data_IF_552609880914
#
_entry.id   IF_552609880914
#
_cell.length_a   1.000
_cell.length_b   1.000
_cell.length_c   1.000
_cell.angle_alpha   90.00
_cell.angle_beta   90.00
_cell.angle_gamma   90.00
#
_symmetry.space_group_name_H-M   'P 1'
#
loop_
_entity.id
_entity.type
_entity.pdbx_description
1 polymer ?
#
# COMPACT_ATOMS: atom_id res chain seq x y z
N UNK A 1 27.02 22.38 30.60
CA UNK A 1 26.17 22.99 29.29
C UNK A 1 25.59 21.59 29.09
N UNK A 2 24.03 20.84 29.22
CA UNK A 2 23.63 20.10 28.00
C UNK A 2 22.58 21.37 27.26
N UNK A 3 23.13 21.15 25.74
CA UNK A 3 22.32 22.08 25.26
C UNK A 3 21.12 21.41 24.27
N UNK A 4 20.28 22.17 24.63
CA UNK A 4 19.06 22.45 23.81
C UNK A 4 18.94 21.49 22.35
N UNK A 5 19.83 21.27 22.05
CA UNK A 5 19.93 21.16 20.58
C UNK A 5 18.90 19.35 20.72
N UNK A 6 19.30 18.56 21.38
CA UNK A 6 17.79 17.44 21.48
C UNK A 6 16.88 17.53 21.16
N UNK A 7 16.20 18.97 22.13
CA UNK A 7 14.53 18.98 22.60
C UNK A 7 14.16 19.84 20.83
N UNK A 8 15.21 20.70 20.02
CA UNK A 8 14.90 21.19 19.05
C UNK A 8 14.46 20.34 17.91
N UNK A 9 14.82 19.23 17.86
CA UNK A 9 14.99 17.43 16.84
C UNK A 9 13.67 16.96 17.10
N UNK A 10 13.05 16.98 18.21
CA UNK A 10 11.83 16.09 18.68
C UNK A 10 11.03 16.93 18.02
N UNK A 11 10.71 18.48 17.79
CA UNK A 11 10.10 19.19 16.90
C UNK A 11 9.83 19.18 15.40
N UNK A 12 11.40 18.53 14.88
CA UNK A 12 11.80 18.72 13.61
C UNK A 12 10.92 17.50 12.88
N UNK A 13 11.18 15.95 14.12
CA UNK A 13 10.63 14.78 13.74
C UNK A 13 8.47 15.12 13.42
N UNK A 14 8.35 16.25 13.73
CA UNK A 14 6.71 16.43 13.64
C UNK A 14 6.41 17.02 12.27
N UNK A 15 7.61 17.71 11.54
CA UNK A 15 7.00 18.29 10.27
C UNK A 15 6.36 17.41 9.26
N UNK A 16 7.10 16.20 8.84
CA UNK A 16 6.88 15.20 8.34
C UNK A 16 5.17 14.41 8.74
N UNK A 17 4.96 14.47 9.88
CA UNK A 17 3.75 13.76 10.69
C UNK A 17 2.72 14.49 10.12
N UNK A 18 2.53 15.86 10.22
CA UNK A 18 1.42 17.17 9.05
C UNK A 18 1.29 16.65 7.60
N UNK A 19 2.39 15.76 6.66
CA UNK A 19 1.88 15.18 5.57
C UNK A 19 1.35 13.77 5.56
N UNK A 20 0.88 13.22 6.44
CA UNK A 20 0.08 11.99 6.58
C UNK A 20 -0.97 11.96 5.98
N UNK A 21 -1.82 13.02 4.61
CA UNK A 21 -2.79 12.77 4.23
C UNK A 21 -2.63 12.63 2.60
N UNK A 22 -2.74 11.73 1.81
CA UNK A 22 -2.78 10.94 0.48
C UNK A 22 -1.69 9.71 0.61
N UNK A 23 -2.17 8.81 0.99
CA UNK A 23 -1.56 7.44 0.65
C UNK A 23 0.09 7.07 1.14
N UNK A 24 0.64 8.43 1.60
CA UNK A 24 2.55 8.26 2.18
C UNK A 24 2.38 7.08 3.52
N UNK A 25 3.08 6.24 3.42
CA UNK A 25 4.21 5.52 4.46
C UNK A 25 4.81 6.60 4.88
N UNK A 26 4.91 6.40 6.38
CA UNK A 26 5.91 7.25 7.14
C UNK A 26 6.90 5.62 7.87
N UNK A 27 8.22 5.96 8.04
CA UNK A 27 9.25 4.40 8.55
C UNK A 27 10.34 5.46 9.44
N UNK A 28 10.69 4.96 10.09
CA UNK A 28 11.73 4.72 10.82
C UNK A 28 12.48 3.89 10.96
N UNK A 29 13.61 4.32 10.95
CA UNK A 29 14.66 2.90 10.59
C UNK A 29 15.79 3.28 11.66
N UNK A 30 16.34 2.24 11.93
CA UNK A 30 17.41 2.22 13.13
C UNK A 30 18.70 1.60 12.84
N UNK A 31 19.84 1.41 13.12
CA UNK A 31 20.67 0.64 12.84
C UNK A 31 22.25 0.94 12.95
N UNK A 32 22.91 0.13 12.48
CA UNK A 32 24.55 0.61 11.92
C UNK A 32 25.14 0.52 10.80
N UNK A 33 26.18 1.89 10.58
CA UNK A 33 26.87 1.51 9.83
C UNK A 33 28.45 1.61 9.80
N UNK A 34 29.12 0.57 8.85
CA UNK A 34 30.47 0.32 8.94
C UNK A 34 31.32 1.09 7.60
N UNK A 35 32.19 1.80 7.89
CA UNK A 35 33.01 2.17 7.40
C UNK A 35 34.59 2.27 7.80
N UNK A 36 34.84 1.24 8.56
CA UNK A 36 36.13 1.03 9.06
C UNK A 36 36.00 1.25 10.48
N UNK A 37 34.91 1.86 11.11
CA UNK A 37 34.53 2.03 12.45
C UNK A 37 33.00 1.97 12.45
N UNK A 38 32.39 1.62 13.70
CA UNK A 38 31.06 1.71 14.09
C UNK A 38 30.20 2.80 13.93
N UNK A 39 29.33 2.90 13.08
CA UNK A 39 28.38 4.24 13.49
C UNK A 39 27.13 3.89 13.47
N UNK A 40 26.14 4.94 13.97
CA UNK A 40 24.45 4.46 14.55
C UNK A 40 23.82 5.67 13.19
N UNK A 41 23.12 4.73 13.12
CA UNK A 41 22.08 5.10 11.39
C UNK A 41 20.87 5.23 12.62
N UNK A 42 19.88 6.40 12.01
CA UNK A 42 18.76 7.27 12.72
C UNK A 42 18.32 8.05 11.41
N UNK A 43 17.51 7.33 10.56
CA UNK A 43 16.53 7.91 9.43
C UNK A 43 15.13 7.52 9.70
N UNK A 44 14.24 8.63 9.33
CA UNK A 44 13.10 9.11 9.18
C UNK A 44 12.49 9.27 7.43
N UNK A 45 12.16 8.66 6.84
CA UNK A 45 11.18 8.51 5.80
C UNK A 45 9.87 8.28 5.26
N UNK A 46 9.29 9.28 4.28
CA UNK A 46 8.08 9.02 3.78
C UNK A 46 8.65 8.25 2.40
N UNK A 47 7.24 7.28 2.33
CA UNK A 47 7.12 6.36 1.04
C UNK A 47 5.61 6.33 0.13
N UNK A 48 5.65 6.70 -1.23
CA UNK A 48 4.80 6.95 -2.27
C UNK A 48 4.86 6.28 -3.22
N UNK A 49 3.45 5.35 -3.61
CA UNK A 49 4.22 4.79 -4.83
C UNK A 49 4.23 5.89 -6.54
N UNK A 50 5.07 5.62 -6.95
CA UNK A 50 5.81 6.23 -8.22
C UNK A 50 5.22 5.75 -9.31
N UNK A 51 4.79 4.32 -9.33
CA UNK A 51 4.22 3.15 -10.12
C UNK A 51 4.60 1.84 -10.90
N UNK A 52 3.77 0.95 -11.01
CA UNK A 52 4.82 -0.25 -11.58
C UNK A 52 5.28 -1.03 -10.09
N UNK A 53 6.37 -1.39 -10.26
CA UNK A 53 7.55 -1.96 -9.28
C UNK A 53 7.96 -0.34 -8.22
N UNK A 54 8.02 0.56 -8.44
CA UNK A 54 8.51 1.54 -8.41
C UNK A 54 7.79 2.41 -7.50
N UNK A 55 8.29 2.80 -6.20
CA UNK A 55 8.00 3.28 -4.68
C UNK A 55 9.33 4.63 -4.79
N UNK A 56 8.92 6.06 -4.03
CA UNK A 56 9.42 6.44 -3.78
C UNK A 56 9.37 7.33 -2.83
N UNK A 57 10.55 8.12 -1.91
CA UNK A 57 10.30 8.81 -0.91
C UNK A 57 11.36 10.13 -0.81
N UNK A 58 11.22 10.43 0.39
CA UNK A 58 12.11 11.96 0.83
C UNK A 58 12.42 11.46 2.74
N UNK A 59 13.59 11.65 2.63
CA UNK A 59 14.34 11.27 4.17
C UNK A 59 15.08 11.64 4.91
N UNK A 60 15.31 12.16 6.06
CA UNK A 60 15.95 12.82 6.66
C UNK A 60 16.78 11.58 7.98
N UNK A 61 18.59 11.57 7.50
CA UNK A 61 19.05 10.87 7.97
C UNK A 61 20.34 11.31 8.78
N UNK A 62 20.55 10.74 10.03
CA UNK A 62 21.48 10.93 11.33
C UNK A 62 22.39 10.21 11.25
N UNK A 63 23.75 10.28 10.71
CA UNK A 63 24.66 9.12 10.43
C UNK A 63 25.41 9.65 11.50
N UNK A 64 25.16 8.86 13.07
CA UNK A 64 26.48 9.49 14.04
C UNK A 64 27.94 8.44 14.06
N UNK A 65 28.91 8.91 13.65
CA UNK A 65 30.31 8.01 14.32
C UNK A 65 30.84 8.35 15.44
N UNK A 66 31.18 7.68 16.73
CA UNK A 66 32.16 8.08 17.74
C UNK A 66 33.29 7.08 17.43
N UNK A 67 34.32 7.85 17.39
CA UNK A 67 35.76 6.92 17.58
C UNK A 67 36.83 7.39 17.66
N UNK A 68 37.22 7.38 19.12
CA UNK A 68 38.71 7.59 20.15
C UNK A 68 38.58 9.16 19.86
N UNK A 69 37.64 9.84 20.63
CA UNK A 69 36.99 11.17 21.04
C UNK A 69 36.54 11.89 19.67
N UNK A 70 36.48 11.34 18.31
CA UNK A 70 36.09 12.12 17.53
C UNK A 70 35.07 12.14 16.82
N UNK A 71 33.83 12.81 17.56
CA UNK A 71 32.43 12.93 16.31
C UNK A 71 32.25 13.71 15.70
N UNK A 72 31.73 12.60 14.46
CA UNK A 72 31.74 12.88 13.32
C UNK A 72 30.33 12.56 12.82
N UNK A 73 29.63 13.51 12.27
CA UNK A 73 28.10 13.41 12.33
C UNK A 73 27.67 13.55 10.21
N UNK A 74 26.80 12.77 10.13
CA UNK A 74 26.25 13.15 8.86
C UNK A 74 24.78 13.70 9.08
N UNK A 75 24.16 14.73 8.64
CA UNK A 75 22.56 14.90 8.93
C UNK A 75 22.80 15.78 7.16
N UNK A 76 21.74 14.89 6.36
CA UNK A 76 21.27 14.46 5.15
C UNK A 76 19.71 14.88 5.15
N UNK A 77 19.47 15.19 4.23
CA UNK A 77 18.10 15.23 3.31
C UNK A 77 18.05 14.57 2.42
N UNK A 78 16.98 13.73 2.18
CA UNK A 78 17.58 12.64 0.75
C UNK A 78 16.56 12.38 -0.19
N UNK A 79 16.51 11.90 -1.50
CA UNK A 79 15.10 11.36 -1.81
C UNK A 79 15.66 10.38 -2.27
N UNK A 80 14.96 9.44 -2.58
CA UNK A 80 14.70 7.37 -2.50
C UNK A 80 14.16 7.01 -3.62
N UNK A 81 14.30 6.09 -4.49
CA UNK A 81 13.37 4.97 -5.53
C UNK A 81 13.98 3.87 -4.80
N UNK A 82 12.92 3.01 -4.81
CA UNK A 82 12.90 1.68 -4.84
C UNK A 82 12.27 0.90 -5.02
N UNK A 83 12.25 -0.41 -5.88
CA UNK A 83 12.00 -1.37 -6.64
C UNK A 83 11.30 -2.72 -5.86
N UNK A 84 9.95 -3.49 -6.20
CA UNK A 84 9.37 -4.19 -6.02
C UNK A 84 9.06 -4.05 -4.42
N UNK A 85 9.29 -3.41 -3.85
CA UNK A 85 8.62 -3.29 -2.21
C UNK A 85 7.13 -3.31 -2.39
N UNK A 86 6.49 -3.62 -0.96
CA UNK A 86 5.21 -3.92 -0.74
C UNK A 86 3.98 -4.86 -1.68
N UNK A 87 4.92 -5.60 -2.62
CA UNK A 87 3.82 -6.54 -3.73
C UNK A 87 3.48 -7.68 -3.01
N UNK A 88 3.98 -8.07 -1.61
CA UNK A 88 3.72 -8.83 -0.69
C UNK A 88 3.65 -8.94 0.14
N UNK A 89 3.15 -9.95 0.93
CA UNK A 89 3.27 -10.13 2.58
C UNK A 89 5.03 -10.21 3.53
N UNK A 90 5.24 -10.75 2.70
CA UNK A 90 7.10 -10.96 2.77
C UNK A 90 7.57 -10.98 1.68
N UNK A 91 8.28 -9.84 0.89
CA UNK A 91 8.95 -9.40 -0.18
C UNK A 91 10.45 -8.70 -0.27
N UNK A 92 11.35 -9.56 -0.77
CA UNK A 92 12.56 -8.12 -1.04
C UNK A 92 12.83 -6.98 -1.92
N UNK A 93 12.91 -6.07 -1.69
CA UNK A 93 12.95 -5.11 -2.56
C UNK A 93 14.55 -4.36 -2.76
N UNK A 94 14.61 -3.45 -3.86
CA UNK A 94 15.96 -3.44 -4.13
C UNK A 94 15.48 -1.15 -3.71
N UNK A 95 16.75 -0.91 -3.79
CA UNK A 95 16.76 0.45 -3.57
C UNK A 95 18.19 1.67 -4.23
N UNK A 96 17.48 2.75 -4.26
CA UNK A 96 18.55 4.00 -4.35
C UNK A 96 18.59 4.85 -4.46
N UNK A 97 19.15 6.32 -3.60
CA UNK A 97 19.01 7.10 -3.10
C UNK A 97 19.90 8.32 -3.00
N UNK A 98 19.88 9.46 -3.02
CA UNK A 98 20.53 10.72 -2.94
C UNK A 98 20.61 11.78 -2.15
N UNK A 99 21.56 11.45 -0.92
CA UNK A 99 21.39 12.69 0.29
C UNK A 99 21.96 13.92 -0.03
N UNK A 100 21.68 15.31 0.16
CA UNK A 100 22.48 16.30 0.40
C UNK A 100 22.61 16.71 1.92
N UNK A 101 23.72 17.22 2.40
CA UNK A 101 23.42 17.34 3.54
C UNK A 101 24.97 17.88 4.77
N UNK A 102 25.04 18.17 5.63
CA UNK A 102 26.43 18.91 6.40
C UNK A 102 27.01 17.47 6.71
N UNK A 103 28.12 17.52 6.85
CA UNK A 103 29.11 16.68 7.09
C UNK A 103 30.07 17.31 7.95
N UNK A 104 30.06 16.63 9.46
CA UNK A 104 30.44 17.12 10.38
C UNK A 104 31.79 16.77 10.75
N UNK A 105 33.02 17.31 10.74
CA UNK A 105 34.42 16.77 11.45
C UNK A 105 34.61 17.43 12.42
N UNK A 106 35.00 16.76 13.97
CA UNK A 106 35.24 18.22 14.92
C UNK A 106 35.78 19.44 15.09
N UNK A 107 36.42 19.44 13.81
CA UNK A 107 36.58 21.29 13.91
C UNK A 107 35.97 21.99 12.51
N UNK A 108 35.24 21.02 11.46
CA UNK A 108 35.05 22.05 10.80
C UNK A 108 33.42 21.07 9.88
N UNK A 109 32.50 21.92 9.17
CA UNK A 109 30.99 21.87 8.85
C UNK A 109 31.13 22.02 7.20
N UNK A 110 31.09 20.72 6.82
CA UNK A 110 31.14 20.80 5.16
C UNK A 110 29.93 20.35 4.33
N UNK A 111 29.48 21.18 3.20
CA UNK A 111 28.55 20.55 1.84
C UNK A 111 28.67 18.62 1.69
N UNK A 112 27.94 18.18 2.00
CA UNK A 112 28.24 16.56 1.03
C UNK A 112 27.36 16.00 0.34
N UNK A 113 27.41 15.45 -0.66
CA UNK A 113 26.42 14.09 -1.12
C UNK A 113 26.88 13.22 -0.55
N UNK A 114 25.35 12.11 -0.54
CA UNK A 114 25.59 11.04 -0.23
C UNK A 114 24.53 10.33 -0.76
N UNK A 115 25.52 9.15 -2.02
CA UNK A 115 24.93 8.36 -2.55
C UNK A 115 24.42 7.25 -1.96
N UNK A 116 23.35 6.30 -2.18
CA UNK A 116 23.38 5.10 -1.83
C UNK A 116 22.73 3.58 -2.68
N UNK A 117 22.82 2.54 -2.09
CA UNK A 117 22.42 1.85 -3.23
C UNK A 117 22.17 0.28 -1.86
N UNK A 118 21.22 -0.24 -2.50
CA UNK A 118 21.24 -1.40 -1.72
C UNK A 118 19.62 -2.43 -1.45
N UNK A 119 18.89 -3.08 -0.75
CA UNK A 119 17.96 -4.16 -0.88
C UNK A 119 18.14 -4.15 0.94
N UNK A 120 16.22 -4.83 0.99
CA UNK A 120 15.76 -5.36 2.12
C UNK A 120 14.82 -6.41 1.85
N UNK A 121 14.27 -6.96 3.42
CA UNK A 121 13.23 -7.93 2.75
C UNK A 121 12.48 -7.01 3.76
N UNK A 122 11.21 -6.83 3.79
CA UNK A 122 9.79 -6.30 4.18
C UNK A 122 8.79 -7.29 4.79
N UNK A 123 8.32 -7.59 6.11
CA UNK A 123 7.49 -8.27 6.51
C UNK A 123 6.44 -7.09 6.49
N UNK A 124 4.58 -7.91 5.97
CA UNK A 124 3.69 -6.85 6.60
C UNK A 124 3.09 -7.50 7.18
N UNK A 125 2.97 -7.55 8.80
CA UNK A 125 1.63 -8.72 8.90
C UNK A 125 0.47 -8.13 9.23
N UNK A 126 0.36 -6.83 8.79
CA UNK A 126 -1.18 -5.83 8.85
C UNK A 126 -0.86 -4.89 7.44
N UNK A 127 -1.82 -4.59 6.81
CA UNK A 127 -2.01 -3.70 5.92
C UNK A 127 -1.40 -2.08 5.91
N UNK A 128 -1.27 -1.82 7.11
CA UNK A 128 -0.95 -0.91 7.44
C UNK A 128 0.62 -0.53 8.28
N UNK A 129 0.90 -1.81 8.44
CA UNK A 129 2.21 -2.04 9.56
C UNK A 129 3.26 -3.07 8.66
N UNK A 130 4.51 -2.39 8.62
CA UNK A 130 5.38 -3.25 8.13
C UNK A 130 6.97 -3.16 8.94
N UNK A 131 7.69 -4.22 9.18
CA UNK A 131 8.53 -4.33 9.62
C UNK A 131 9.64 -4.70 9.08
N UNK A 132 11.21 -4.53 8.76
CA UNK A 132 11.95 -5.40 7.74
C UNK A 132 13.36 -4.30 8.15
N UNK A 133 14.42 -5.54 7.50
CA UNK A 133 15.89 -5.35 7.50
C UNK A 133 16.43 -5.06 6.08
N UNK A 134 17.17 -3.78 5.97
CA UNK A 134 17.47 -3.40 5.09
C UNK A 134 19.40 -3.17 4.88
N UNK A 135 19.88 -3.35 4.10
CA UNK A 135 21.33 -3.17 3.60
C UNK A 135 21.29 -2.22 2.67
N UNK A 136 22.90 -1.14 3.36
CA UNK A 136 23.03 -0.11 2.16
C UNK A 136 24.39 -0.16 1.92
N UNK A 137 24.77 0.03 0.33
CA UNK A 137 26.45 0.23 0.09
C UNK A 137 26.10 1.90 0.18
N UNK A 138 26.79 3.20 0.83
CA UNK A 138 26.78 4.14 1.08
C UNK A 138 28.23 5.04 0.39
N UNK A 139 28.27 6.22 -0.37
CA UNK A 139 29.40 6.80 -0.88
C UNK A 139 29.23 8.44 -0.80
N UNK A 140 29.56 8.76 0.37
CA UNK A 140 30.02 10.50 0.78
C UNK A 140 30.86 11.24 0.42
N UNK A 141 30.70 12.22 -0.13
CA UNK A 141 31.36 13.12 -1.11
C UNK A 141 31.51 14.17 -0.48
N UNK A 142 32.19 14.84 -0.41
CA UNK A 142 32.68 16.24 -0.15
C UNK A 142 33.26 17.30 -1.34
N UNK A 143 31.46 17.48 -1.98
CA UNK A 143 31.29 18.27 -2.84
C UNK A 143 30.43 17.48 -3.74
N UNK A 144 29.56 18.47 -4.76
CA UNK A 144 28.82 16.91 -5.49
C UNK A 144 29.33 16.51 -6.64
N UNK A 145 30.84 15.85 -7.00
CA UNK A 145 31.38 15.21 -7.91
C UNK A 145 30.41 14.04 -8.73
N UNK A 146 29.76 13.42 -7.86
CA UNK A 146 28.70 12.20 -8.24
C UNK A 146 29.65 10.64 -7.81
N UNK A 147 28.92 9.85 -8.03
CA UNK A 147 29.05 8.48 -7.57
C UNK A 147 30.34 7.61 -8.74
N UNK A 148 30.80 8.57 -9.15
CA UNK A 148 31.60 7.64 -10.68
C UNK A 148 33.48 8.42 -10.86
N UNK A 149 32.96 9.42 -10.02
CA UNK A 149 34.00 10.56 -9.62
C UNK A 149 34.28 11.37 -8.38
N UNK A 150 34.50 10.16 -7.44
CA UNK A 150 34.83 10.30 -6.02
C UNK A 150 36.04 11.16 -5.85
N UNK A 151 36.29 11.86 -4.59
CA UNK A 151 37.39 12.31 -4.07
C UNK A 151 38.16 10.88 -3.42
N UNK A 152 39.50 11.53 -3.04
CA UNK A 152 40.23 10.51 -2.37
C UNK A 152 39.87 10.46 -0.97
N UNK A 153 38.86 11.35 -0.59
CA UNK A 153 38.65 11.45 1.12
C UNK A 153 37.02 11.06 0.91
N UNK A 154 36.27 10.74 -0.21
CA UNK A 154 35.10 9.88 0.11
C UNK A 154 35.16 8.83 1.23
N UNK A 155 33.80 8.96 1.71
CA UNK A 155 33.71 8.02 2.57
C UNK A 155 32.78 6.88 2.40
N UNK A 156 33.30 5.91 2.19
CA UNK A 156 32.33 4.43 2.04
C UNK A 156 32.25 3.60 2.88
N UNK A 157 30.84 3.03 2.97
CA UNK A 157 30.66 1.65 4.00
C UNK A 157 29.11 1.43 3.62
N UNK A 158 28.90 0.11 4.76
CA UNK A 158 28.20 -0.63 4.42
C UNK A 158 26.74 -0.43 5.95
N UNK A 159 25.88 0.33 5.30
CA UNK A 159 24.59 0.21 7.03
C UNK A 159 23.97 -0.99 6.87
N UNK A 160 23.79 -1.53 7.52
CA UNK A 160 22.43 -2.74 8.22
C UNK A 160 21.44 -1.78 8.86
N UNK A 161 20.13 -1.55 8.55
CA UNK A 161 18.90 -1.19 9.49
C UNK A 161 17.87 -2.36 9.57
N UNK A 162 17.38 -2.22 10.92
CA UNK A 162 16.01 -2.51 11.10
C UNK A 162 14.95 -0.95 11.23
N UNK A 163 13.77 -1.50 10.50
CA UNK A 163 13.39 -0.76 9.73
C UNK A 163 11.65 -0.88 10.66
N UNK A 164 10.73 0.19 11.00
CA UNK A 164 9.53 -0.11 10.77
C UNK A 164 8.79 1.03 9.77
N UNK A 165 7.54 0.72 9.55
CA UNK A 165 6.74 1.14 8.44
C UNK A 165 5.71 1.68 8.78
N UNK A 166 4.72 2.30 8.83
CA UNK A 166 3.44 2.88 9.17
C UNK A 166 3.02 3.37 8.48
N UNK A 167 1.82 2.79 7.94
CA UNK A 167 1.57 3.99 6.30
C UNK A 167 0.11 3.68 6.34
N UNK A 168 -0.80 4.64 5.77
CA UNK A 168 -2.33 4.70 5.26
C UNK A 168 -2.44 3.28 4.25
N UNK A 169 -2.74 2.07 4.84
CA UNK A 169 -3.12 0.92 4.11
C UNK A 169 -4.27 0.80 3.40
N UNK A 170 -3.72 1.92 1.83
CA UNK A 170 -4.57 1.89 0.23
C UNK A 170 -3.91 1.09 -0.15
N UNK A 171 -4.45 -0.39 -0.83
CA UNK A 171 -3.92 -0.97 -1.46
C UNK A 171 -3.60 0.00 -2.85
N UNK A 172 -2.18 -0.02 -3.19
CA UNK A 172 -2.40 0.76 -4.92
C UNK A 172 -3.27 0.28 -5.79
N UNK A 173 -4.40 0.47 -5.94
CA UNK A 173 -5.17 0.05 -7.43
C UNK A 173 -5.42 1.44 -8.10
N UNK A 174 -3.93 2.09 -8.75
CA UNK A 174 -4.04 3.50 -9.39
C UNK A 174 -2.44 3.27 -10.02
N UNK A 175 -2.12 3.11 -10.88
CA UNK A 175 -0.71 3.24 -11.91
C UNK A 175 -1.38 5.04 -12.50
N UNK A 176 -0.67 5.91 -11.45
CA UNK A 176 -0.72 7.29 -11.37
C UNK A 176 0.69 8.28 -12.03
N UNK A 177 0.34 7.50 -13.50
CA UNK A 177 1.48 8.13 -14.22
C UNK A 177 1.48 9.35 -14.44
N UNK A 178 2.02 10.70 -14.26
CA UNK A 178 1.77 11.83 -14.39
C UNK A 178 1.68 12.36 -15.37
N UNK A 179 0.90 13.48 -16.29
CA UNK A 179 0.68 14.01 -17.26
C UNK A 179 -0.96 13.63 -18.10
N UNK A 180 -1.19 14.69 -18.45
CA UNK A 180 -2.71 15.06 -19.78
C UNK A 180 -3.92 14.36 -19.43
N UNK A 181 -4.41 15.40 -19.42
CA UNK A 181 -6.00 14.80 -18.66
C UNK A 181 -7.04 13.79 -18.81
N UNK A 182 -6.98 12.45 -18.46
CA UNK A 182 -7.85 11.91 -17.82
C UNK A 182 -9.32 12.17 -17.32
N UNK A 183 -10.47 12.08 -17.39
CA UNK A 183 -11.35 12.46 -16.69
C UNK A 183 -11.37 12.20 -15.53
N UNK A 184 -11.70 13.34 -14.49
CA UNK A 184 -11.04 13.29 -12.64
C UNK A 184 -11.95 11.72 -11.57
N UNK A 185 -10.67 10.92 -11.75
CA UNK A 185 -11.25 9.44 -11.22
C UNK A 185 -12.31 9.72 -9.64
N UNK A 186 -13.06 8.84 -10.20
CA UNK A 186 -14.31 9.06 -9.48
C UNK A 186 -13.75 9.00 -7.70
N UNK A 187 -14.04 9.25 -6.85
CA UNK A 187 -13.79 8.94 -5.17
C UNK A 187 -14.43 7.62 -4.85
N UNK A 188 -13.67 7.16 -4.20
CA UNK A 188 -13.97 5.58 -3.88
C UNK A 188 -15.41 5.58 -3.36
N UNK A 189 -15.84 4.32 -3.58
CA UNK A 189 -17.79 3.96 -3.53
C UNK A 189 -17.84 4.40 -2.27
N UNK A 190 -18.62 4.97 -1.27
CA UNK A 190 -19.03 5.23 -0.24
C UNK A 190 -20.26 4.19 -0.24
N UNK A 191 -20.40 2.84 0.66
CA UNK A 191 -21.81 2.60 0.95
C UNK A 191 -23.26 3.06 0.75
N UNK A 192 -24.06 2.25 -0.03
CA UNK A 192 -25.41 2.73 -0.06
C UNK A 192 -26.04 3.56 0.63
N UNK A 193 -26.65 4.73 0.67
CA UNK A 193 -27.34 5.75 1.40
C UNK A 193 -28.86 5.44 1.75
N UNK A 194 -29.30 4.72 0.65
CA UNK A 194 -30.65 3.60 1.19
C UNK A 194 -30.34 2.30 0.76
N UNK A 195 -30.94 0.80 1.46
CA UNK A 195 -30.72 0.06 1.15
C UNK A 195 -32.21 -0.75 1.10
N UNK A 196 -32.77 -0.79 -0.19
CA UNK A 196 -34.15 -1.17 -0.10
C UNK A 196 -34.60 -2.45 -0.74
N UNK A 197 -35.74 -3.38 -0.20
CA UNK A 197 -36.43 -4.25 -0.53
C UNK A 197 -35.57 -5.32 0.39
N UNK A 198 -36.38 -6.66 -0.01
CA UNK A 198 -36.71 -7.82 1.11
C UNK A 198 -35.16 -8.59 1.46
N UNK A 199 -34.29 -7.77 0.48
CA UNK A 199 -32.72 -8.53 0.93
C UNK A 199 -31.95 -7.52 1.61
N UNK A 200 -32.77 -6.61 2.34
CA UNK A 200 -31.83 -5.42 2.97
C UNK A 200 -31.43 -5.98 4.02
N UNK A 201 -31.03 -7.24 5.04
CA UNK A 201 -30.70 -7.24 5.89
C UNK A 201 -29.52 -8.29 5.40
N UNK A 202 -29.93 -9.08 4.42
CA UNK A 202 -28.92 -9.68 3.44
C UNK A 202 -27.48 -8.80 3.24
N UNK A 203 -28.12 -7.56 2.99
CA UNK A 203 -26.99 -6.36 1.62
C UNK A 203 -26.05 -5.90 3.07
N UNK A 204 -26.82 -5.63 4.23
CA UNK A 204 -26.24 -5.17 5.37
C UNK A 204 -25.47 -6.05 5.79
N UNK A 205 -25.28 -7.21 6.01
CA UNK A 205 -24.51 -8.35 6.75
C UNK A 205 -23.28 -7.92 5.78
N UNK A 206 -23.34 -8.10 4.05
CA UNK A 206 -22.01 -8.03 3.34
C UNK A 206 -21.40 -6.81 3.65
N UNK A 207 -22.35 -5.37 3.47
CA UNK A 207 -21.20 -4.22 3.69
C UNK A 207 -20.78 -4.18 5.38
N UNK A 208 -21.00 -4.71 6.46
CA UNK A 208 -20.71 -4.83 7.63
C UNK A 208 -18.90 -5.81 7.64
N UNK A 209 -19.25 -6.77 6.57
CA UNK A 209 -17.46 -7.35 5.95
C UNK A 209 -16.64 -6.51 5.25
N UNK A 210 -16.91 -5.24 5.16
CA UNK A 210 -16.07 -4.04 4.41
C UNK A 210 -14.77 -4.00 4.87
N UNK A 211 -13.65 -4.35 4.21
CA UNK A 211 -12.06 -4.48 4.98
C UNK A 211 -11.70 -5.50 5.06
N UNK A 212 -12.74 -6.56 5.37
CA UNK A 212 -12.25 -7.78 5.77
C UNK A 212 -11.34 -8.30 4.80
N UNK A 213 -10.38 -9.12 4.75
CA UNK A 213 -8.92 -9.84 3.83
C UNK A 213 -9.43 -10.52 3.52
N UNK A 214 -8.97 -10.56 1.63
CA UNK A 214 -9.35 -11.85 1.28
C UNK A 214 -8.54 -13.12 0.98
N UNK A 215 -9.11 -14.39 1.41
CA UNK A 215 -8.39 -15.58 1.86
C UNK A 215 -9.24 -16.82 0.97
N UNK A 216 -8.28 -17.15 -0.33
CA UNK A 216 -9.09 -18.21 -0.97
C UNK A 216 -9.05 -19.20 -0.18
N UNK A 217 -10.71 -19.73 0.00
CA UNK A 217 -11.24 -20.74 0.40
C UNK A 217 -12.01 -20.08 1.79
N UNK A 218 -11.62 -18.97 2.01
CA UNK A 218 -12.53 -18.15 3.52
C UNK A 218 -13.61 -17.67 2.99
N UNK A 219 -14.53 -18.33 4.35
CA UNK A 219 -15.97 -18.45 4.32
C UNK A 219 -16.58 -17.27 5.93
N UNK A 220 -15.49 -16.79 5.91
CA UNK A 220 -15.70 -16.43 7.40
C UNK A 220 -15.26 -14.90 8.28
N UNK A 221 -15.47 -14.47 9.11
CA UNK A 221 -15.12 -12.66 9.13
C UNK A 221 -13.43 -12.78 9.31
N UNK A 222 -12.26 -13.72 9.54
CA UNK A 222 -11.53 -13.94 8.96
C UNK A 222 -10.57 -13.53 7.61
N UNK A 223 -11.35 -13.81 6.96
CA UNK A 223 -11.43 -14.21 5.90
C UNK A 223 -12.51 -13.93 4.36
N UNK A 224 -12.56 -13.59 3.68
CA UNK A 224 -13.37 -14.47 2.47
C UNK A 224 -12.90 -14.64 0.89
N UNK A 225 -12.90 -15.50 0.82
CA UNK A 225 -13.27 -15.34 -0.96
C UNK A 225 -14.02 -14.65 -1.39
N UNK A 226 -14.95 -14.53 -2.72
CA UNK A 226 -15.85 -14.37 -3.80
C UNK A 226 -17.33 -14.88 -3.21
N UNK A 227 -16.87 -16.38 -3.39
CA UNK A 227 -18.07 -16.70 -3.28
C UNK A 227 -18.33 -16.86 -1.73
N UNK A 228 -17.82 -17.40 -0.63
CA UNK A 228 -17.39 -17.23 0.82
C UNK A 228 -18.03 -16.56 1.45
N UNK A 229 -17.92 -14.77 0.59
CA UNK A 229 -18.52 -13.80 1.43
C UNK A 229 -20.24 -13.76 1.10
N UNK A 230 -20.74 -14.33 -0.27
CA UNK A 230 -21.82 -14.30 -0.75
C UNK A 230 -22.50 -15.38 0.16
N UNK A 231 -22.14 -16.81 0.43
CA UNK A 231 -22.56 -17.52 1.19
C UNK A 231 -22.29 -17.14 2.44
N UNK A 232 -21.58 -16.33 3.27
CA UNK A 232 -21.82 -15.85 4.50
C UNK A 232 -23.11 -14.95 4.74
N UNK A 233 -23.28 -13.99 3.84
CA UNK A 233 -23.79 -13.34 4.21
C UNK A 233 -25.43 -13.27 4.06
N UNK A 234 -25.72 -14.32 2.67
CA UNK A 234 -27.35 -15.62 2.90
C UNK A 234 -27.13 -16.04 3.86
N UNK A 235 -26.29 -16.65 4.55
CA UNK A 235 -26.21 -17.63 5.42
C UNK A 235 -26.80 -17.35 6.68
N UNK A 236 -25.82 -16.12 7.02
CA UNK A 236 -26.65 -15.34 8.55
C UNK A 236 -28.18 -14.92 8.66
N UNK A 237 -28.73 -14.72 7.32
CA UNK A 237 -29.90 -15.04 6.94
C UNK A 237 -30.75 -16.23 6.81
N UNK A 238 -30.31 -17.57 7.00
CA UNK A 238 -30.65 -18.75 7.23
C UNK A 238 -30.85 -19.46 5.75
N UNK A 239 -30.21 -18.35 4.66
CA UNK A 239 -30.14 -18.75 2.98
C UNK A 239 -29.42 -19.74 2.89
N UNK A 240 -29.10 -20.94 2.43
CA UNK A 240 -27.64 -21.85 2.11
C UNK A 240 -27.69 -21.89 0.55
N UNK A 241 -26.39 -20.51 0.29
CA UNK A 241 -25.99 -20.57 -1.23
C UNK A 241 -24.70 -21.93 -1.53
N UNK A 242 -24.62 -22.30 -2.52
CA UNK A 242 -23.18 -23.29 -2.72
C UNK A 242 -22.02 -22.58 -2.86
N UNK A 243 -20.93 -23.42 -2.46
CA UNK A 243 -19.48 -22.56 -1.81
C UNK A 243 -18.89 -22.12 -2.82
N UNK A 244 -19.41 -22.72 -4.17
CA UNK A 244 -18.39 -21.93 -5.39
C UNK A 244 -19.19 -21.23 -6.41
N UNK A 245 -18.44 -19.91 -6.46
CA UNK A 245 -19.18 -19.34 -7.81
C UNK A 245 -19.88 -19.46 -8.66
N UNK A 246 -19.16 -20.79 -8.96
CA UNK A 246 -20.31 -21.77 -11.19
C UNK A 246 -21.36 -22.24 -10.50
N UNK A 247 -21.63 -22.66 -9.22
CA UNK A 247 -23.27 -22.86 -8.62
C UNK A 247 -23.82 -22.30 -7.96
N UNK A 248 -23.21 -20.95 -7.37
CA UNK A 248 -24.26 -19.62 -6.86
C UNK A 248 -24.29 -19.16 -8.33
N UNK A 249 -23.94 -19.47 -9.73
CA UNK A 249 -24.38 -19.28 -11.01
C UNK A 249 -25.51 -19.80 -11.38
N UNK A 250 -26.22 -20.93 -10.64
CA UNK A 250 -27.52 -21.39 -11.09
C UNK A 250 -27.77 -21.30 -9.83
N UNK A 251 -28.30 -20.24 -8.95
CA UNK A 251 -29.25 -20.46 -8.22
C UNK A 251 -30.22 -19.53 -7.98
N UNK A 252 -31.44 -19.37 -7.59
CA UNK A 252 -32.45 -18.42 -7.93
C UNK A 252 -32.76 -18.45 -8.93
N UNK A 253 -33.38 -17.16 -9.21
CA UNK A 253 -34.07 -16.76 -10.77
C UNK A 253 -32.79 -16.09 -11.47
N UNK A 254 -32.57 -15.98 -12.88
CA UNK A 254 -31.88 -15.40 -13.95
C UNK A 254 -32.62 -13.49 -13.72
N UNK A 255 -31.28 -13.01 -13.93
CA UNK A 255 -31.42 -11.89 -13.99
C UNK A 255 -30.83 -11.40 -15.36
N UNK A 256 -31.31 -10.53 -15.66
CA UNK A 256 -30.51 -9.97 -17.30
C UNK A 256 -29.75 -8.59 -16.95
N UNK A 257 -28.36 -8.66 -17.43
CA UNK A 257 -27.07 -7.69 -16.99
C UNK A 257 -27.45 -6.75 -17.34
N UNK A 258 -28.36 -5.84 -17.42
CA UNK A 258 -29.08 -4.42 -17.33
C UNK A 258 -29.08 -4.00 -15.84
N UNK A 259 -28.67 -2.71 -15.81
CA UNK A 259 -28.48 -2.05 -14.32
C UNK A 259 -29.77 -1.86 -14.08
N UNK A 260 -30.79 -1.31 -14.86
CA UNK A 260 -32.39 -1.16 -14.42
C UNK A 260 -32.76 -2.52 -13.77
N UNK A 261 -32.55 -4.00 -14.35
CA UNK A 261 -33.31 -4.88 -13.82
C UNK A 261 -32.93 -5.56 -12.25
N UNK A 262 -31.24 -4.77 -11.67
CA UNK A 262 -30.88 -5.00 -10.45
C UNK A 262 -31.51 -4.78 -9.16
N UNK A 263 -31.94 -5.71 -7.98
CA UNK A 263 -32.24 -5.21 -6.94
C UNK A 263 -31.05 -5.50 -5.99
N UNK A 264 -30.96 -4.82 -4.77
CA UNK A 264 -30.15 -4.82 -3.70
C UNK A 264 -30.32 -6.55 -3.20
N UNK A 265 -29.00 -7.06 -3.22
CA UNK A 265 -29.28 -8.71 -2.67
C UNK A 265 -28.70 -9.63 -4.25
N UNK A 266 -29.13 -8.75 -5.53
CA UNK A 266 -28.87 -9.57 -6.50
C UNK A 266 -27.42 -10.27 -6.46
N UNK A 267 -26.89 -11.57 -6.83
CA UNK A 267 -25.98 -11.78 -6.93
C UNK A 267 -25.32 -11.91 -8.81
N UNK A 268 -24.66 -11.05 -8.94
CA UNK A 268 -23.80 -10.61 -9.84
C UNK A 268 -23.01 -11.35 -10.28
N UNK A 269 -22.50 -11.60 -11.26
CA UNK A 269 -21.67 -12.88 -11.96
C UNK A 269 -20.85 -12.43 -13.18
N UNK A 270 -19.51 -12.85 -12.56
CA UNK A 270 -18.11 -12.29 -13.63
C UNK A 270 -17.28 -13.11 -14.34
N UNK A 271 -17.00 -13.14 -15.65
CA UNK A 271 -16.06 -13.57 -16.28
C UNK A 271 -14.57 -13.09 -16.45
N UNK A 272 -13.59 -13.11 -15.42
CA UNK A 272 -12.27 -12.47 -15.00
C UNK A 272 -11.54 -13.52 -16.11
N UNK A 273 -11.33 -14.46 -16.24
CA UNK A 273 -10.51 -15.24 -17.24
C UNK A 273 -11.36 -15.07 -18.80
N UNK A 274 -10.75 -15.16 -19.93
CA UNK A 274 -11.10 -15.27 -21.40
C UNK A 274 -11.94 -16.99 -21.06
N UNK A 275 -12.85 -17.34 -21.68
CA UNK A 275 -12.97 -18.97 -21.65
C UNK A 275 -13.32 -19.87 -20.50
N UNK A 276 -13.61 -19.20 -19.30
CA UNK A 276 -13.66 -19.82 -17.99
C UNK A 276 -15.17 -20.18 -17.21
N UNK A 277 -15.68 -19.26 -18.01
CA UNK A 277 -17.11 -19.08 -17.94
C UNK A 277 -17.42 -18.35 -15.91
N UNK A 278 -18.40 -18.03 -15.17
CA UNK A 278 -18.35 -17.51 -14.55
C UNK A 278 -16.84 -18.26 -13.26
N UNK A 279 -16.11 -17.03 -12.85
CA UNK A 279 -15.00 -16.88 -11.61
C UNK A 279 -14.64 -16.49 -11.05
N UNK A 280 -16.21 -15.51 -11.01
CA UNK A 280 -16.13 -14.23 -9.75
C UNK A 280 -17.49 -14.01 -9.52
N UNK A 281 -17.81 -13.74 -8.19
CA UNK A 281 -18.94 -13.27 -7.60
C UNK A 281 -19.28 -12.01 -7.07
N UNK A 282 -20.38 -11.18 -6.95
CA UNK A 282 -20.33 -9.97 -5.53
C UNK A 282 -21.79 -9.94 -5.37
N UNK A 283 -22.30 -9.31 -4.91
CA UNK A 283 -24.02 -8.66 -4.01
C UNK A 283 -23.88 -7.42 -5.08
N UNK A 284 -24.86 -6.93 -5.58
CA UNK A 284 -25.68 -6.12 -5.70
C UNK A 284 -26.16 -5.31 -4.38
N UNK A 285 -25.89 -3.71 -4.51
CA UNK A 285 -26.43 -3.42 -3.00
C UNK A 285 -26.96 -1.95 -3.22
N UNK A 286 -27.66 -1.70 -4.79
CA UNK A 286 -28.01 -0.07 -5.20
C UNK A 286 -27.12 0.45 -5.21
N UNK A 287 -27.42 1.93 -5.70
CA UNK A 287 -26.84 2.83 -6.35
C UNK A 287 -25.36 2.36 -7.60
N UNK A 288 -25.95 1.85 -8.73
CA UNK A 288 -24.85 1.12 -9.55
C UNK A 288 -23.94 0.56 -8.55
N UNK A 289 -23.68 -0.02 -7.12
CA UNK A 289 -22.27 -0.39 -6.72
C UNK A 289 -23.07 -2.15 -6.01
N UNK A 290 -21.59 -2.36 -6.14
CA UNK A 290 -21.79 -3.86 -5.75
C UNK A 290 -20.50 -4.12 -4.17
N UNK A 291 -20.66 -5.03 -4.14
CA UNK A 291 -19.77 -5.76 -2.79
C UNK A 291 -19.38 -6.87 -3.47
N UNK A 292 -17.83 -7.07 -2.93
CA UNK A 292 -17.27 -8.17 -3.39
C UNK A 292 -15.88 -8.28 -2.84
N UNK A 293 -15.77 -9.65 -2.41
CA UNK A 293 -14.41 -9.67 -2.19
C UNK A 293 -13.53 -10.15 -3.57
N UNK A 294 -12.30 -9.57 -3.50
CA UNK A 294 -11.00 -10.28 -4.28
C UNK A 294 -9.90 -9.79 -3.69
N UNK A 295 -8.50 -9.83 -4.42
CA UNK A 295 -7.17 -9.61 -4.25
C UNK A 295 -7.31 -8.31 -3.32
N UNK A 296 -8.05 -7.15 -3.24
CA UNK A 296 -7.95 -6.46 -2.27
C UNK A 296 -8.82 -6.54 -1.17
N UNK A 297 -9.27 -7.81 -1.04
CA UNK A 297 -10.46 -8.03 0.16
C UNK A 297 -11.75 -7.21 0.11
N UNK A 298 -13.01 -7.70 1.01
CA UNK A 298 -13.75 -7.08 0.74
C UNK A 298 -13.99 -5.54 0.56
N UNK A 299 -14.77 -5.20 -0.43
CA UNK A 299 -14.66 -3.70 -1.36
C UNK A 299 -16.08 -3.53 -1.79
N UNK A 300 -16.23 -2.33 -2.26
CA UNK A 300 -17.36 -2.21 -3.16
C UNK A 300 -16.50 -1.37 -4.63
N UNK A 301 -16.53 -1.51 -5.55
CA UNK A 301 -17.49 -1.35 -6.72
C UNK A 301 -18.45 -0.83 -7.37
N UNK A 302 -18.01 0.35 -8.35
CA UNK A 302 -19.06 0.41 -9.29
C UNK A 302 -19.75 -0.24 -10.85
N UNK A 303 -20.91 -0.05 -11.06
CA UNK A 303 -21.19 -0.61 -12.38
C UNK A 303 -21.25 0.51 -13.48
N UNK A 304 -20.29 1.73 -13.46
CA UNK A 304 -20.24 2.40 -14.09
C UNK A 304 -19.14 2.59 -15.20
N UNK A 305 -19.26 2.86 -16.42
CA UNK A 305 -18.32 2.99 -17.45
C UNK A 305 -17.30 4.27 -17.57
N UNK A 306 -17.44 5.07 -16.27
CA UNK A 306 -16.83 6.17 -16.51
C UNK A 306 -15.90 5.75 -15.30
N UNK A 307 -16.05 4.99 -14.24
CA UNK A 307 -14.99 4.34 -13.25
C UNK A 307 -14.04 3.30 -14.15
N UNK A 308 -12.87 3.82 -13.93
CA UNK A 308 -12.02 2.94 -14.53
C UNK A 308 -12.27 1.44 -14.08
N UNK A 309 -12.45 1.14 -13.00
CA UNK A 309 -12.39 -0.04 -12.20
C UNK A 309 -14.05 -0.39 -12.55
N UNK A 310 -15.05 0.23 -12.76
CA UNK A 310 -16.35 -0.57 -13.26
C UNK A 310 -16.37 -0.72 -14.65
N UNK A 311 -15.64 0.28 -15.46
CA UNK A 311 -15.40 -0.56 -16.58
C UNK A 311 -14.50 -1.77 -16.60
N UNK A 312 -13.87 -1.92 -16.22
CA UNK A 312 -13.65 -3.64 -16.10
C UNK A 312 -14.39 -4.88 -15.71
N UNK A 313 -15.35 -4.28 -14.34
CA UNK A 313 -16.43 -5.06 -14.01
C UNK A 313 -17.61 -5.18 -14.77
N UNK A 314 -17.62 -4.60 -15.86
CA UNK A 314 -19.00 -4.31 -16.79
C UNK A 314 -19.05 -5.05 -18.08
N UNK A 315 -17.48 -5.20 -18.42
CA UNK A 315 -16.61 -5.42 -19.53
C UNK A 315 -16.87 -7.05 -19.11
N UNK A 316 -16.85 -7.66 -17.60
CA UNK A 316 -16.76 -9.13 -17.37
C UNK A 316 -18.28 -9.18 -16.69
N UNK A 317 -19.21 -8.85 -16.85
CA UNK A 317 -20.44 -9.01 -16.50
C UNK A 317 -20.94 -9.99 -16.72
N UNK A 318 -21.59 -10.90 -16.35
CA UNK A 318 -21.88 -11.98 -17.60
C UNK A 318 -23.59 -12.16 -17.34
N UNK A 319 -24.05 -11.51 -16.05
CA UNK A 319 -25.50 -12.15 -15.67
C UNK A 319 -25.70 -11.61 -13.82
N UNK A 320 -26.32 -11.86 -13.40
CA UNK A 320 -27.04 -12.01 -11.98
C UNK A 320 -28.32 -13.20 -11.64
N UNK A 321 -27.97 -13.08 -10.44
CA UNK A 321 -29.11 -14.29 -9.63
C UNK A 321 -30.29 -13.68 -8.70
N UNK A 322 -31.09 -13.45 -8.50
CA UNK A 322 -32.17 -13.11 -7.58
C UNK A 322 -32.63 -14.14 -6.61
N UNK A 323 -32.21 -14.08 -5.53
CA UNK A 323 -32.40 -15.31 -4.49
C UNK A 323 -33.60 -14.66 -3.74
N UNK A 324 -33.88 -13.68 -3.40
CA UNK A 324 -34.85 -13.64 -2.18
C UNK A 324 -35.76 -12.31 -3.77
N UNK A 325 -36.59 -12.96 -3.81
CA UNK A 325 -37.69 -12.14 -4.83
C UNK A 325 -38.14 -10.58 -4.11
#
# INVERSE_FOLDING_TARGET
MRPLIERAWLGALLLPAMLAGQGRGVELHLGRWYNGNRADVYEFRTSSPLGGPFTHGFGASVLVNDSLGRRRAFYGLGYEVQAWRGRATLGPYTLAGVALGLSTDPGTQELAAQWSVGGGVEWRPLGWLAVGTEVRYRLEDRGPRGFWNPRSDARTGVSAVFGVSVGGGRREGGRGRGGYGGPPELPPPAPPTTISGNAGDVVQTAIESLGTPYIWGGTADNGFDCSGLIQYAYGQHGIRLPRMSRDQARAGAEVAPVVDALRPGDVLLFSTRPGAGVTHVGMYVGELKFIHSSGQGVRLSRLDPQDPAGAYWLDRWVGARRIIP
#
